data_IF_836889945695
#
_entry.id   IF_836889945695
#
_cell.length_a   1.000
_cell.length_b   1.000
_cell.length_c   1.000
_cell.angle_alpha   90.00
_cell.angle_beta   90.00
_cell.angle_gamma   90.00
#
_symmetry.space_group_name_H-M   'P 1'
#
loop_
_entity.id
_entity.type
_entity.pdbx_description
1 polymer ?
#
# COMPACT_ATOMS: atom_id res chain seq x y z
N UNK A 1 26.88 -30.65 7.94
CA UNK A 1 27.37 -30.10 6.48
C UNK A 1 26.56 -28.91 6.13
N UNK A 2 25.23 -28.72 6.84
CA UNK A 2 24.16 -27.90 6.31
C UNK A 2 24.36 -26.03 7.00
N UNK A 3 25.22 -25.87 7.92
CA UNK A 3 25.84 -24.76 8.90
C UNK A 3 26.78 -23.79 8.00
N UNK A 4 27.60 -24.06 7.08
CA UNK A 4 28.31 -23.46 6.12
C UNK A 4 27.69 -22.78 5.13
N UNK A 5 26.80 -23.36 4.16
CA UNK A 5 26.13 -22.92 3.00
C UNK A 5 25.77 -21.09 4.00
N UNK A 6 24.99 -21.60 4.93
CA UNK A 6 24.15 -19.98 5.54
C UNK A 6 25.57 -19.11 5.82
N UNK A 7 26.74 -18.57 5.96
CA UNK A 7 27.83 -18.07 6.51
C UNK A 7 28.09 -17.11 5.65
N UNK A 8 27.91 -17.52 4.21
CA UNK A 8 28.38 -17.20 2.96
C UNK A 8 27.81 -15.67 2.50
N UNK A 9 28.23 -14.41 2.10
CA UNK A 9 27.61 -13.65 2.20
C UNK A 9 27.24 -13.72 0.47
N UNK A 10 27.27 -14.19 -0.42
CA UNK A 10 26.98 -14.14 -1.74
C UNK A 10 25.33 -15.05 -1.82
N UNK A 11 25.59 -16.01 -1.52
CA UNK A 11 24.61 -16.93 -1.21
C UNK A 11 23.59 -16.37 -0.23
N UNK A 12 23.55 -15.75 0.92
CA UNK A 12 22.08 -14.66 1.68
C UNK A 12 22.22 -13.76 0.59
N UNK A 13 23.39 -13.34 -0.27
CA UNK A 13 22.66 -12.08 -1.12
C UNK A 13 21.67 -13.08 -2.41
N UNK A 14 21.99 -14.22 -2.80
CA UNK A 14 21.66 -14.98 -3.58
C UNK A 14 19.98 -15.36 -3.41
N UNK A 15 20.04 -15.82 -1.94
CA UNK A 15 18.74 -15.67 -1.32
C UNK A 15 17.29 -14.90 -1.52
N UNK A 16 18.53 -13.36 -0.68
CA UNK A 16 17.39 -12.38 -0.44
C UNK A 16 16.85 -12.19 -1.63
N UNK A 17 17.72 -12.17 -2.98
CA UNK A 17 17.30 -11.57 -3.92
C UNK A 17 16.32 -12.70 -5.17
N UNK A 18 16.13 -13.85 -4.69
CA UNK A 18 15.37 -14.90 -4.59
C UNK A 18 13.93 -14.79 -4.01
N UNK A 19 14.08 -13.86 -2.49
CA UNK A 19 12.98 -13.48 -1.72
C UNK A 19 12.13 -12.76 -2.49
N UNK A 20 13.02 -11.60 -2.49
CA UNK A 20 12.34 -10.47 -2.97
C UNK A 20 11.71 -10.53 -4.28
N UNK A 21 12.26 -11.49 -5.19
CA UNK A 21 11.46 -11.81 -6.43
C UNK A 21 10.33 -12.70 -6.48
N UNK A 22 10.19 -13.38 -5.41
CA UNK A 22 9.29 -14.07 -4.98
C UNK A 22 7.76 -13.17 -4.23
N UNK A 23 8.42 -12.04 -3.36
CA UNK A 23 7.39 -11.00 -2.73
C UNK A 23 6.81 -10.42 -4.02
N UNK A 24 7.94 -9.77 -4.75
CA UNK A 24 7.30 -9.33 -5.82
C UNK A 24 5.86 -9.59 -6.40
N UNK A 25 6.17 -11.32 -7.40
CA UNK A 25 4.81 -12.16 -7.49
C UNK A 25 3.65 -11.64 -6.66
N UNK A 26 4.07 -11.97 -5.51
CA UNK A 26 2.39 -11.80 -4.55
C UNK A 26 2.03 -10.74 -4.52
N UNK A 27 2.66 -9.63 -4.45
CA UNK A 27 1.87 -8.59 -4.50
C UNK A 27 1.46 -7.92 -5.91
N UNK A 28 2.21 -8.13 -6.79
CA UNK A 28 1.42 -7.93 -8.45
C UNK A 28 0.04 -8.93 -8.11
N UNK A 29 0.20 -10.14 -7.40
CA UNK A 29 -1.50 -10.55 -7.43
C UNK A 29 -2.26 -10.48 -6.11
N UNK A 30 -1.71 -9.64 -5.27
CA UNK A 30 -3.11 -8.56 -4.19
C UNK A 30 -3.05 -7.31 -5.17
N UNK A 31 -2.85 -6.87 -5.88
CA UNK A 31 -3.48 -5.59 -6.83
C UNK A 31 -4.92 -5.84 -7.56
N UNK A 32 -5.06 -7.24 -7.61
CA UNK A 32 -5.93 -7.97 -8.02
C UNK A 32 -7.56 -8.10 -6.57
N UNK A 33 -7.22 -7.53 -5.56
CA UNK A 33 -7.77 -7.35 -4.19
C UNK A 33 -8.18 -5.88 -4.11
N UNK A 34 -9.44 -6.04 -3.27
CA UNK A 34 -9.98 -4.43 -2.86
C UNK A 34 -8.71 -4.01 -1.77
N UNK A 35 -8.67 -2.66 -2.29
CA UNK A 35 -7.42 -1.86 -1.34
C UNK A 35 -8.53 -1.41 0.17
N UNK A 36 -8.27 -1.91 1.32
CA UNK A 36 -9.25 -1.33 2.63
C UNK A 36 -8.15 -0.16 2.92
N UNK A 37 -8.68 1.43 2.86
CA UNK A 37 -7.72 2.52 3.53
C UNK A 37 -8.40 2.85 4.68
N UNK A 38 -8.03 3.04 5.70
CA UNK A 38 -8.62 3.52 7.11
C UNK A 38 -8.31 5.56 6.59
N UNK A 39 -8.94 5.76 6.24
CA UNK A 39 -8.74 7.52 7.12
C UNK A 39 -9.28 8.23 7.91
N UNK A 40 -8.05 9.42 8.41
CA UNK A 40 -9.36 9.89 9.08
C UNK A 40 -8.43 11.17 9.71
N UNK A 41 -8.75 12.42 10.00
CA UNK A 41 -8.27 13.90 10.37
C UNK A 41 -9.27 14.19 11.46
N UNK A 42 -8.45 15.50 12.28
CA UNK A 42 -8.93 15.66 13.54
C UNK A 42 -8.05 17.25 13.19
N UNK A 43 -8.95 18.14 13.86
CA UNK A 43 -8.58 19.85 13.61
C UNK A 43 -9.64 20.52 13.91
N UNK A 44 -9.87 21.99 13.84
CA UNK A 44 -10.54 22.53 13.70
C UNK A 44 -11.49 23.47 12.82
N UNK A 45 -12.57 23.87 12.50
CA UNK A 45 -12.91 24.45 11.51
C UNK A 45 -14.07 25.33 12.44
N UNK A 46 -14.00 27.19 11.56
CA UNK A 46 -15.06 27.50 11.72
C UNK A 46 -15.33 28.40 10.90
N UNK A 47 -16.16 29.25 10.80
CA UNK A 47 -16.80 30.44 10.01
C UNK A 47 -16.14 31.37 10.15
N UNK A 48 -15.58 31.85 11.26
CA UNK A 48 -15.12 32.89 11.83
C UNK A 48 -13.88 32.94 12.85
N UNK A 49 -12.56 33.42 12.40
CA UNK A 49 -11.01 33.21 12.83
C UNK A 49 -11.72 33.38 14.51
N UNK A 50 -12.23 34.32 15.18
CA UNK A 50 -12.19 34.07 16.38
C UNK A 50 -12.99 32.90 17.53
N UNK A 51 -13.50 32.34 16.73
CA UNK A 51 -14.34 30.84 16.55
C UNK A 51 -13.77 29.35 16.76
N UNK A 52 -12.49 29.87 15.86
CA UNK A 52 -11.64 28.36 15.87
C UNK A 52 -11.15 27.62 16.90
N UNK A 53 -10.45 28.30 17.97
CA UNK A 53 -10.60 28.06 19.28
C UNK A 53 -11.49 27.40 19.97
N UNK A 54 -13.13 27.67 19.86
CA UNK A 54 -13.89 27.27 20.79
C UNK A 54 -14.09 25.64 20.72
N UNK A 55 -14.63 25.19 21.92
CA UNK A 55 -15.01 23.57 21.62
C UNK A 55 -16.22 23.22 20.65
N UNK A 56 -17.01 23.73 20.21
CA UNK A 56 -17.92 23.90 19.30
C UNK A 56 -17.10 23.62 17.44
N UNK A 57 -15.80 24.11 17.67
CA UNK A 57 -15.20 24.19 16.51
C UNK A 57 -14.35 23.16 15.85
N UNK A 58 -14.17 22.43 17.32
CA UNK A 58 -13.60 21.14 17.10
C UNK A 58 -14.66 20.25 15.65
N UNK A 59 -13.92 19.76 15.00
CA UNK A 59 -14.10 18.60 13.88
C UNK A 59 -13.18 17.56 13.21
N UNK A 60 -13.72 16.56 13.39
CA UNK A 60 -12.96 15.20 13.29
C UNK A 60 -13.88 14.58 12.10
N UNK A 61 -12.76 13.57 11.29
CA UNK A 61 -13.75 12.29 10.75
C UNK A 61 -12.74 10.77 11.27
N UNK A 62 -13.33 10.00 11.38
CA UNK A 62 -12.85 8.49 10.93
C UNK A 62 -13.71 7.55 9.95
N UNK A 63 -13.11 7.27 8.93
CA UNK A 63 -13.96 6.60 8.13
C UNK A 63 -12.92 5.34 7.45
N UNK A 64 -13.52 4.42 6.87
CA UNK A 64 -12.56 3.25 6.57
C UNK A 64 -13.32 3.37 4.80
N UNK A 65 -11.90 4.27 3.95
CA UNK A 65 -12.48 4.17 2.45
C UNK A 65 -12.13 2.80 1.79
N UNK A 66 -13.02 2.13 1.35
CA UNK A 66 -12.67 0.72 0.84
C UNK A 66 -12.71 1.23 -0.96
N UNK A 67 -11.74 0.62 -1.71
CA UNK A 67 -11.59 1.08 -2.86
C UNK A 67 -11.50 -0.44 -3.65
N UNK A 68 -12.62 -1.12 -3.77
CA UNK A 68 -12.82 -2.00 -4.58
C UNK A 68 -12.34 -1.56 -6.08
N UNK A 69 -11.31 -2.26 -6.97
CA UNK A 69 -11.25 -1.92 -8.82
C UNK A 69 -12.36 -2.16 -8.79
N UNK A 70 -13.27 -1.43 -9.70
CA UNK A 70 -14.95 -1.75 -10.28
C UNK A 70 -14.15 -2.37 -11.39
N UNK A 71 -14.87 -3.27 -11.87
CA UNK A 71 -14.82 -3.84 -13.12
C UNK A 71 -14.04 -2.51 -14.30
N UNK A 72 -14.21 -1.55 -14.41
CA UNK A 72 -14.02 -0.51 -15.24
C UNK A 72 -11.93 -0.65 -14.77
N UNK A 73 -11.58 -0.57 -14.32
CA UNK A 73 -10.35 -0.36 -13.66
C UNK A 73 -9.16 -1.78 -13.59
N UNK A 74 -9.64 -2.99 -14.07
CA UNK A 74 -9.43 -4.15 -14.67
C UNK A 74 -8.51 -4.38 -15.73
N UNK A 75 -8.88 -4.19 -16.70
CA UNK A 75 -8.33 -3.40 -18.18
C UNK A 75 -6.40 -2.89 -18.02
N UNK A 76 -6.70 -1.27 -16.97
CA UNK A 76 -5.80 -0.96 -16.46
C UNK A 76 -4.37 -1.65 -15.99
N UNK A 77 -5.19 -2.22 -14.92
CA UNK A 77 -4.44 -3.44 -13.65
C UNK A 77 -3.33 -4.37 -14.86
N UNK A 78 -4.10 -4.59 -16.27
CA UNK A 78 -3.57 -6.26 -17.00
C UNK A 78 -2.39 -5.54 -17.96
N UNK A 79 -3.04 -4.04 -18.08
CA UNK A 79 -1.82 -2.96 -18.65
C UNK A 79 -0.73 -3.21 -18.19
N UNK A 80 -0.80 -2.70 -16.99
CA UNK A 80 0.51 -2.25 -16.36
C UNK A 80 1.07 -3.41 -16.26
N UNK A 81 0.83 -4.74 -16.05
CA UNK A 81 1.83 -6.14 -15.72
C UNK A 81 2.06 -6.48 -16.81
N UNK A 82 1.59 -6.39 -18.19
CA UNK A 82 2.55 -6.49 -19.68
C UNK A 82 3.34 -5.51 -20.08
N UNK A 83 3.54 -4.34 -19.61
CA UNK A 83 4.53 -3.20 -19.61
C UNK A 83 5.58 -3.91 -18.70
N UNK A 84 5.35 -4.58 -17.29
CA UNK A 84 6.40 -4.65 -16.76
C UNK A 84 7.09 -6.30 -16.96
N UNK A 85 6.46 -7.07 -17.73
CA UNK A 85 6.92 -8.01 -18.53
C UNK A 85 7.86 -7.76 -19.98
N UNK A 86 7.73 -6.59 -20.29
CA UNK A 86 8.10 -6.73 -21.68
C UNK A 86 9.31 -5.45 -21.62
N UNK A 87 9.86 -5.22 -19.84
CA UNK A 87 11.08 -4.16 -19.27
C UNK A 87 11.90 -5.45 -19.14
#
# INVERSE_FOLDING_TARGET
>A
AVDLVGRRPDIVAARLRAEAAAKQERVARLDFYPNISLTGYYGAQSLDIGNIFKRDANIGSLGPAIHLPNFIGVPQLRGALRQRRDE
#
